data_IF_806756763280
#
_entry.id   IF_806756763280
#
_cell.length_a   1.000
_cell.length_b   1.000
_cell.length_c   1.000
_cell.angle_alpha   90.00
_cell.angle_beta   90.00
_cell.angle_gamma   90.00
#
_symmetry.space_group_name_H-M   'P 1'
#
loop_
_entity.id
_entity.type
_entity.pdbx_description
1 polymer ?
#
# COMPACT_ATOMS: atom_id res chain seq x y z
N UNK A 1 13.17 -2.86 -0.26
CA UNK A 1 13.49 -4.33 0.81
C UNK A 1 11.52 -4.65 0.69
N UNK A 2 11.54 -5.73 0.50
CA UNK A 2 10.08 -6.36 0.86
C UNK A 2 9.71 -6.45 2.21
N UNK A 3 8.34 -5.70 2.23
CA UNK A 3 8.45 -5.59 3.69
C UNK A 3 7.11 -7.20 4.23
N UNK A 4 6.59 -7.43 3.27
CA UNK A 4 5.27 -8.25 3.50
C UNK A 4 5.75 -9.67 2.56
N UNK A 5 5.01 -10.48 2.75
CA UNK A 5 5.42 -12.12 2.08
C UNK A 5 3.86 -12.02 1.02
N UNK A 6 4.10 -13.08 0.06
CA UNK A 6 3.30 -13.86 0.14
C UNK A 6 1.80 -14.80 1.16
N UNK A 7 2.11 -14.96 2.10
CA UNK A 7 1.59 -15.24 3.12
C UNK A 7 0.59 -14.54 3.54
N UNK A 8 1.66 -13.23 3.92
CA UNK A 8 1.21 -11.63 4.66
C UNK A 8 -0.11 -11.33 3.39
N UNK A 9 0.07 -11.34 2.34
CA UNK A 9 -0.53 -11.06 1.15
C UNK A 9 -2.20 -12.17 1.51
N UNK A 10 -1.92 -13.22 1.31
CA UNK A 10 -3.08 -14.23 1.39
C UNK A 10 -3.73 -13.92 2.68
N UNK A 11 -3.33 -13.57 3.94
CA UNK A 11 -4.12 -13.40 5.22
C UNK A 11 -4.67 -12.13 5.09
N UNK A 12 -3.89 -10.74 4.25
CA UNK A 12 -4.59 -9.31 4.40
C UNK A 12 -5.35 -9.26 3.42
N UNK A 13 -5.43 -9.87 2.23
CA UNK A 13 -6.25 -9.47 0.98
C UNK A 13 -6.80 -10.89 0.55
N UNK A 14 -7.62 -11.70 1.52
CA UNK A 14 -7.76 -12.85 0.53
C UNK A 14 -8.80 -12.76 -0.50
N UNK A 15 -8.49 -13.81 -1.44
CA UNK A 15 -8.99 -13.84 -3.28
C UNK A 15 -8.63 -12.36 -3.75
N UNK A 16 -7.38 -11.75 -3.15
CA UNK A 16 -6.85 -10.77 -4.07
C UNK A 16 -6.71 -11.20 -5.43
N UNK A 17 -6.52 -10.19 -6.34
CA UNK A 17 -6.17 -9.95 -7.22
C UNK A 17 -4.49 -10.60 -8.59
N UNK A 18 -3.52 -10.13 -7.60
CA UNK A 18 -2.27 -10.52 -7.85
C UNK A 18 -1.99 -11.71 -8.09
N UNK A 19 -1.53 -12.34 -9.39
CA UNK A 19 -1.81 -14.30 -9.08
C UNK A 19 -0.33 -14.14 -8.92
N UNK A 20 -0.31 -15.40 -8.10
CA UNK A 20 0.59 -16.15 -7.52
C UNK A 20 2.17 -16.08 -7.75
N UNK A 21 2.53 -15.71 -9.27
CA UNK A 21 3.41 -15.48 -9.64
C UNK A 21 4.02 -14.26 -10.00
N UNK A 22 3.07 -13.45 -9.76
CA UNK A 22 3.49 -11.93 -9.59
C UNK A 22 3.33 -11.19 -8.20
N UNK A 23 3.22 -12.20 -7.21
CA UNK A 23 3.19 -11.50 -5.92
C UNK A 23 4.39 -10.74 -5.28
N UNK A 24 5.58 -11.27 -5.36
CA UNK A 24 6.73 -11.15 -4.99
C UNK A 24 6.45 -9.53 -5.41
N UNK A 25 6.83 -9.67 -7.05
CA UNK A 25 7.36 -8.65 -7.88
C UNK A 25 6.02 -7.29 -7.28
N UNK A 26 4.90 -7.55 -6.89
CA UNK A 26 4.03 -6.26 -6.55
C UNK A 26 4.49 -5.62 -5.25
N UNK A 27 4.71 -6.97 -3.98
CA UNK A 27 5.08 -7.00 -2.75
C UNK A 27 6.09 -5.74 -2.63
N UNK A 28 7.24 -5.85 -3.61
CA UNK A 28 8.45 -6.05 -3.38
C UNK A 28 8.03 -3.88 -4.19
N UNK A 29 7.53 -3.91 -5.04
CA UNK A 29 6.81 -2.50 -5.82
C UNK A 29 5.97 -2.01 -4.67
N UNK A 30 5.21 -2.47 -4.42
CA UNK A 30 4.06 -1.54 -3.27
C UNK A 30 5.03 -1.43 -1.84
N UNK A 31 6.16 -2.02 -1.69
CA UNK A 31 7.27 -1.53 -0.21
C UNK A 31 8.08 -0.53 -0.69
N UNK A 32 8.10 -0.10 -2.29
CA UNK A 32 8.39 0.85 -2.19
C UNK A 32 8.03 1.99 -2.46
N UNK A 33 6.56 1.83 -2.62
CA UNK A 33 5.58 3.10 -2.62
C UNK A 33 5.64 3.33 -1.37
N UNK A 34 5.68 2.15 -0.37
CA UNK A 34 5.04 2.83 1.51
C UNK A 34 6.45 3.27 1.93
N UNK A 35 7.43 3.22 1.17
CA UNK A 35 9.01 3.88 1.65
C UNK A 35 8.44 5.42 1.01
N UNK A 36 8.53 5.54 -0.12
CA UNK A 36 7.85 7.25 -0.61
C UNK A 36 6.65 7.29 0.30
N UNK A 37 6.23 6.81 0.73
CA UNK A 37 5.13 7.50 1.44
C UNK A 37 5.22 7.89 3.24
N UNK A 38 6.31 7.20 3.34
CA UNK A 38 6.69 7.71 4.87
C UNK A 38 7.75 8.17 5.36
N UNK A 39 8.15 8.64 4.00
CA UNK A 39 9.61 9.55 3.42
C UNK A 39 10.65 8.62 3.94
N UNK A 40 11.39 7.34 3.83
CA UNK A 40 11.95 6.18 4.14
C UNK A 40 12.80 6.32 5.55
N UNK A 41 11.69 6.42 6.16
CA UNK A 41 11.73 6.56 7.53
C UNK A 41 11.76 4.76 8.12
N UNK A 42 10.63 4.05 7.52
CA UNK A 42 11.56 2.66 7.50
C UNK A 42 12.45 2.23 7.28
N UNK A 43 12.86 2.86 6.19
CA UNK A 43 14.64 2.31 5.85
C UNK A 43 15.38 2.67 6.50
N UNK A 44 15.57 3.96 7.24
CA UNK A 44 17.08 4.90 8.14
C UNK A 44 16.16 4.27 9.64
N UNK A 45 14.72 3.57 9.72
CA UNK A 45 15.06 2.93 11.51
C UNK A 45 15.65 1.28 11.20
N UNK A 46 14.90 0.73 10.00
CA UNK A 46 15.10 -0.71 10.37
C UNK A 46 14.03 -1.25 10.63
N UNK A 47 13.42 -2.22 9.56
CA UNK A 47 11.79 -2.65 9.80
C UNK A 47 11.47 -3.17 11.05
N UNK A 48 12.89 -4.10 11.35
CA UNK A 48 12.76 -5.07 12.35
C UNK A 48 12.67 -3.87 13.54
N UNK A 49 13.31 -2.73 13.65
CA UNK A 49 13.66 -1.97 14.93
C UNK A 49 11.62 -1.84 15.14
N UNK A 50 10.80 -1.37 14.45
CA UNK A 50 9.78 -1.13 14.75
C UNK A 50 9.09 -2.15 15.65
N UNK A 51 8.21 -1.70 16.38
CA UNK A 51 7.21 -2.15 16.97
C UNK A 51 6.61 -3.63 16.37
N UNK A 52 5.82 -4.44 17.35
CA UNK A 52 5.52 -5.24 16.41
C UNK A 52 4.04 -5.25 16.14
N UNK A 53 3.44 -3.77 16.16
CA UNK A 53 2.45 -3.10 15.80
C UNK A 53 2.27 -2.49 14.93
N UNK A 54 3.56 -1.45 14.76
CA UNK A 54 3.79 -0.78 13.69
C UNK A 54 4.40 -1.84 12.32
N UNK A 55 4.88 -2.91 12.75
CA UNK A 55 5.33 -4.46 11.38
C UNK A 55 4.15 -4.63 10.63
N UNK A 56 3.05 -4.40 11.79
CA UNK A 56 1.81 -5.67 11.15
C UNK A 56 1.07 -4.39 10.34
N UNK A 57 1.01 -3.15 10.80
CA UNK A 57 0.67 -1.50 9.91
C UNK A 57 1.22 -1.77 8.61
N UNK A 58 2.50 -1.82 8.70
CA UNK A 58 3.03 -1.87 7.55
C UNK A 58 3.04 -3.43 6.53
N UNK A 59 3.11 -4.72 6.91
CA UNK A 59 2.66 -5.37 6.37
C UNK A 59 1.37 -5.01 5.71
N UNK A 60 0.36 -4.92 6.47
CA UNK A 60 -1.28 -4.80 5.94
C UNK A 60 -0.94 -3.62 4.74
N UNK A 61 -0.59 -2.49 5.02
CA UNK A 61 -0.51 -1.70 4.03
C UNK A 61 0.10 -2.16 3.00
N UNK A 62 1.21 -3.00 2.92
CA UNK A 62 2.14 -3.24 1.81
C UNK A 62 0.74 -4.06 1.11
N UNK A 63 0.43 -4.64 1.37
CA UNK A 63 -0.32 -5.89 1.17
C UNK A 63 -1.87 -5.35 0.18
N UNK A 64 -2.11 -4.01 1.21
CA UNK A 64 -3.25 -3.46 0.35
C UNK A 64 -3.11 -2.23 -0.79
N UNK A 65 -1.60 -1.87 -0.64
CA UNK A 65 -1.29 -1.53 -2.02
C UNK A 65 -1.08 -2.34 -3.24
N UNK A 66 -0.13 -3.52 -2.89
CA UNK A 66 -0.08 -4.16 -4.10
C UNK A 66 -1.58 -4.54 -4.85
N UNK A 67 -2.81 -4.84 -3.58
CA UNK A 67 -3.98 -4.82 -4.18
C UNK A 67 -4.33 -3.99 -4.75
N UNK A 68 -4.29 -2.26 -4.61
CA UNK A 68 -4.99 -1.76 -5.42
C UNK A 68 -4.10 -1.48 -6.44
N UNK A 69 -2.86 -1.42 -6.63
CA UNK A 69 -1.85 -1.16 -7.99
C UNK A 69 -2.50 -2.22 -8.67
N UNK A 70 -2.25 -3.56 -8.60
CA UNK A 70 -2.86 -4.42 -9.83
C UNK A 70 -4.31 -4.26 -10.17
N UNK A 71 -5.54 -3.79 -9.37
CA UNK A 71 -6.91 -3.63 -9.48
C UNK A 71 -6.82 -2.10 -10.32
N UNK A 72 -6.16 -0.85 -9.71
CA UNK A 72 -5.83 0.20 -10.62
C UNK A 72 -5.26 -0.02 -12.11
N UNK A 73 -4.63 -0.88 -11.92
CA UNK A 73 -3.74 -0.97 -13.34
C UNK A 73 -4.76 -1.49 -14.52
N UNK A 74 -5.16 -2.57 -13.52
CA UNK A 74 -6.19 -3.01 -14.61
C UNK A 74 -7.10 -2.17 -15.55
N UNK A 75 -7.53 -1.62 -14.24
CA UNK A 75 -9.18 -0.83 -14.90
C UNK A 75 -8.67 0.99 -15.62
N UNK A 76 -6.83 0.70 -15.25
CA UNK A 76 -7.11 1.93 -16.50
C UNK A 76 -6.77 1.92 -17.95
N UNK A 77 -6.45 -0.31 -17.84
CA UNK A 77 -6.58 -0.20 -19.79
C UNK A 77 -7.66 -0.56 -19.85
N UNK A 78 -8.93 0.11 -18.97
CA UNK A 78 -10.08 0.05 -19.79
C UNK A 78 -10.41 1.28 -20.75
N UNK A 79 -10.93 0.76 -21.75
CA UNK A 79 -11.42 2.31 -22.39
C UNK A 79 -12.45 3.48 -22.05
N UNK A 80 -12.89 3.27 -20.45
CA UNK A 80 -13.67 3.95 -19.91
C UNK A 80 -12.88 4.31 -18.52
N UNK A 81 -11.60 4.50 -18.68
CA UNK A 81 -10.77 5.01 -17.20
C UNK A 81 -11.27 5.66 -16.49
N UNK A 82 -11.77 6.46 -16.53
CA UNK A 82 -12.31 7.73 -15.94
C UNK A 82 -13.72 7.18 -14.76
N UNK A 83 -14.31 6.43 -15.24
CA UNK A 83 -15.71 5.18 -14.80
C UNK A 83 -14.71 4.49 -13.60
N UNK A 84 -13.84 3.70 -14.51
CA UNK A 84 -13.19 2.93 -13.80
C UNK A 84 -12.00 3.49 -12.42
N UNK A 85 -11.81 4.35 -12.70
CA UNK A 85 -10.93 5.15 -11.46
C UNK A 85 -12.09 5.11 -10.38
N UNK A 86 -13.15 5.83 -10.72
CA UNK A 86 -14.29 5.63 -9.74
C UNK A 86 -14.66 4.41 -9.07
N UNK A 87 -14.82 3.73 -9.68
CA UNK A 87 -15.19 1.81 -9.19
C UNK A 87 -13.88 1.04 -8.31
N UNK A 88 -12.63 1.75 -8.67
CA UNK A 88 -11.99 1.82 -7.68
C UNK A 88 -11.61 2.51 -6.10
N UNK A 89 -12.25 3.52 -6.56
CA UNK A 89 -12.81 4.61 -5.05
C UNK A 89 -13.80 3.49 -4.40
N UNK A 90 -14.81 3.39 -5.04
CA UNK A 90 -15.48 2.53 -4.20
C UNK A 90 -15.04 1.23 -3.66
N UNK A 91 -14.31 0.99 -4.79
CA UNK A 91 -13.58 -1.22 -4.02
C UNK A 91 -13.25 -0.46 -2.77
N UNK A 92 -12.23 0.61 -2.38
CA UNK A 92 -11.34 0.87 -1.77
C UNK A 92 -12.69 1.74 -0.30
N UNK A 93 -13.21 1.28 -0.34
CA UNK A 93 -14.21 1.63 0.35
C UNK A 93 -14.77 3.29 0.51
N UNK A 94 -14.78 3.79 -0.55
CA UNK A 94 -15.48 5.14 -1.45
C UNK A 94 -14.31 5.87 -0.70
N UNK A 95 -13.42 5.73 -0.13
CA UNK A 95 -12.70 7.23 0.59
C UNK A 95 -11.81 8.01 -0.38
N UNK A 96 -11.80 7.47 -1.54
CA UNK A 96 -10.85 8.05 -2.50
C UNK A 96 -9.64 7.65 -2.49
N UNK A 97 -9.02 7.97 -4.12
CA UNK A 97 -7.12 7.55 -3.97
C UNK A 97 -6.56 9.44 -3.68
N UNK A 98 -5.58 8.96 -3.16
CA UNK A 98 -4.70 9.80 -2.54
C UNK A 98 -3.28 9.88 -3.18
N UNK A 99 -2.85 11.32 -3.86
CA UNK A 99 -1.90 11.02 -4.27
C UNK A 99 -0.80 11.98 -3.68
N UNK A 100 0.38 11.55 -3.00
CA UNK A 100 1.35 12.13 -2.36
C UNK A 100 2.72 11.52 -2.53
N UNK A 101 3.87 13.10 -3.27
CA UNK A 101 5.16 12.37 -3.99
C UNK A 101 5.26 11.12 -5.06
N UNK A 102 3.74 11.48 -5.86
CA UNK A 102 3.59 11.09 -7.07
C UNK A 102 3.51 9.05 -6.66
N UNK A 103 3.23 9.01 -6.10
CA UNK A 103 2.47 7.75 -5.24
C UNK A 103 0.96 7.75 -5.31
N UNK A 104 0.40 6.99 -5.86
CA UNK A 104 -1.28 6.64 -5.44
C UNK A 104 -1.09 6.00 -4.79
N UNK A 105 -2.46 5.94 -3.80
CA UNK A 105 -2.93 5.27 -2.50
C UNK A 105 -4.31 5.13 -2.03
N UNK A 106 -4.70 4.53 -1.91
CA UNK A 106 -6.23 4.59 -1.11
C UNK A 106 -6.12 5.02 -0.19
N UNK A 107 -7.17 5.67 0.59
CA UNK A 107 -7.16 6.44 2.22
C UNK A 107 -6.88 5.71 3.05
N UNK A 108 -7.72 4.74 3.15
CA UNK A 108 -7.31 3.38 4.06
C UNK A 108 -5.93 3.12 4.44
N UNK A 109 -5.09 3.14 3.30
CA UNK A 109 -3.52 2.66 3.22
C UNK A 109 -3.38 3.86 4.15
N UNK A 110 -3.10 4.84 3.82
CA UNK A 110 -2.67 6.48 4.23
C UNK A 110 -2.79 6.66 5.57
N UNK A 111 -4.56 5.68 5.90
CA UNK A 111 -4.60 6.04 7.67
C UNK A 111 -4.15 4.47 8.27
N UNK A 112 -3.65 3.62 7.78
CA UNK A 112 -2.99 2.47 8.38
C UNK A 112 -1.38 2.75 8.18
N UNK A 113 -1.13 3.52 7.43
CA UNK A 113 0.69 4.36 7.61
C UNK A 113 0.36 5.73 8.81
N UNK A 114 -0.93 6.01 9.08
CA UNK A 114 -0.76 7.40 9.82
C UNK A 114 -0.52 6.64 11.62
N UNK A 115 -1.29 5.30 11.47
CA UNK A 115 -1.18 4.82 12.65
C UNK A 115 0.12 4.31 12.96
N UNK A 116 1.15 4.23 12.07
CA UNK A 116 2.61 4.11 12.68
C UNK A 116 3.08 5.41 13.13
N UNK A 117 2.49 6.13 12.68
CA UNK A 117 3.34 7.10 13.17
C UNK A 117 4.65 7.84 12.32
N UNK A 118 4.32 7.11 11.32
CA UNK A 118 5.80 7.25 10.08
C UNK A 118 5.51 7.98 9.33
N UNK A 119 4.22 9.23 8.98
CA UNK A 119 3.97 9.61 7.92
C UNK A 119 3.82 10.99 8.08
N UNK A 120 4.51 11.58 9.62
CA UNK A 120 4.33 12.94 9.57
C UNK A 120 6.00 13.65 9.16
N UNK A 121 4.99 14.51 8.32
CA UNK A 121 6.17 15.57 7.96
C UNK A 121 7.26 15.99 9.12
N UNK A 122 7.08 16.99 10.21
CA UNK A 122 7.31 17.51 10.82
C UNK A 122 8.30 17.52 12.00
N UNK A 123 8.62 18.20 12.85
CA UNK A 123 9.42 18.01 13.85
C UNK A 123 8.91 16.90 15.29
N UNK A 124 8.52 16.15 14.58
CA UNK A 124 7.67 15.76 15.68
C UNK A 124 8.47 14.89 16.46
N UNK A 125 8.75 14.48 17.38
CA UNK A 125 8.86 14.23 17.78
C UNK A 125 8.77 12.91 18.49
#
# INVERSE_FOLDING_TARGET
MQYASSEDYAKYCPGGTVPPEEQDAALDAASRDIDGLTFDRIVAAGFDRLTAFQQELVKRAVCEQAEFGSVYAELLASPFSSYSINVVAMQFDGAGIVERGGVKTPAHVMSLLRQTGLTFLGVQQ
#
